data_IF_261922823908
#
_entry.id   IF_261922823908
#
_cell.length_a   1.000
_cell.length_b   1.000
_cell.length_c   1.000
_cell.angle_alpha   90.00
_cell.angle_beta   90.00
_cell.angle_gamma   90.00
#
_symmetry.space_group_name_H-M   'P 1'
#
loop_
_entity.id
_entity.type
_entity.pdbx_description
1 polymer ?
#
# COMPACT_ATOMS: atom_id res chain seq x y z
N UNK A 1 -9.80 -27.08 -13.89
CA UNK A 1 -10.54 -25.78 -14.22
C UNK A 1 -9.64 -25.11 -15.54
N UNK A 2 -9.81 -25.02 -16.97
CA UNK A 2 -9.72 -24.55 -17.94
C UNK A 2 -9.42 -22.85 -17.75
N UNK A 3 -8.40 -21.95 -18.33
CA UNK A 3 -8.17 -20.46 -18.32
C UNK A 3 -9.79 -19.77 -18.31
N UNK A 4 -10.29 -20.66 -19.24
CA UNK A 4 -11.51 -19.63 -19.69
C UNK A 4 -12.58 -20.03 -18.45
N UNK A 5 -12.70 -21.14 -17.78
CA UNK A 5 -13.60 -21.60 -16.36
C UNK A 5 -13.00 -20.15 -15.57
N UNK A 6 -11.62 -20.09 -15.20
CA UNK A 6 -11.00 -19.19 -14.17
C UNK A 6 -11.52 -18.05 -14.54
N UNK A 7 -11.39 -17.49 -15.65
CA UNK A 7 -11.59 -16.20 -16.09
C UNK A 7 -12.83 -15.71 -15.93
N UNK A 8 -13.86 -17.02 -15.87
CA UNK A 8 -15.38 -16.81 -15.73
C UNK A 8 -15.58 -16.57 -13.86
N UNK A 9 -14.74 -17.02 -13.19
CA UNK A 9 -14.86 -17.02 -12.02
C UNK A 9 -14.53 -15.44 -11.26
N UNK A 10 -13.50 -15.31 -11.98
CA UNK A 10 -12.56 -13.50 -11.66
C UNK A 10 -13.96 -12.64 -12.40
N UNK A 11 -14.33 -12.72 -13.03
CA UNK A 11 -15.46 -11.85 -13.64
C UNK A 11 -17.03 -11.78 -12.71
N UNK A 12 -17.05 -13.38 -11.97
CA UNK A 12 -18.42 -13.35 -10.81
C UNK A 12 -17.62 -12.31 -9.64
N UNK A 13 -16.40 -12.21 -9.78
CA UNK A 13 -15.45 -12.39 -8.26
C UNK A 13 -15.69 -10.54 -8.46
N UNK A 14 -15.49 -9.79 -9.79
CA UNK A 14 -15.85 -8.43 -10.40
C UNK A 14 -17.35 -7.94 -10.04
N UNK A 15 -17.86 -8.96 -10.38
CA UNK A 15 -19.73 -8.62 -9.85
C UNK A 15 -19.91 -8.67 -8.78
N UNK A 16 -19.40 -9.61 -8.32
CA UNK A 16 -19.83 -9.46 -6.65
C UNK A 16 -19.06 -8.06 -5.77
N UNK A 17 -17.98 -7.86 -6.30
CA UNK A 17 -17.72 -6.54 -5.67
C UNK A 17 -18.40 -5.27 -6.45
N UNK A 18 -18.74 -5.00 -7.65
CA UNK A 18 -19.42 -3.97 -7.81
C UNK A 18 -20.81 -4.04 -7.35
N UNK A 19 -21.82 -4.87 -7.13
CA UNK A 19 -22.94 -5.18 -6.60
C UNK A 19 -22.82 -4.85 -5.34
N UNK A 20 -22.04 -4.65 -4.44
CA UNK A 20 -22.01 -4.76 -2.95
C UNK A 20 -21.02 -3.44 -3.08
N UNK A 21 -20.54 -2.50 -3.83
CA UNK A 21 -20.47 -1.13 -3.82
C UNK A 21 -21.09 -0.12 -2.64
N UNK A 22 -22.38 -0.02 -2.81
CA UNK A 22 -22.85 0.68 -1.56
C UNK A 22 -22.84 0.24 -0.09
N UNK A 23 -23.09 -1.01 0.21
CA UNK A 23 -22.38 -1.64 1.15
C UNK A 23 -21.51 -1.90 1.66
N UNK A 24 -20.18 -1.85 1.11
CA UNK A 24 -18.86 -1.62 1.04
C UNK A 24 -18.62 -0.55 1.36
N UNK A 25 -19.15 0.98 1.01
CA UNK A 25 -19.53 1.92 1.32
C UNK A 25 -19.44 2.18 2.64
N UNK A 26 -20.95 2.02 2.79
CA UNK A 26 -21.58 2.29 4.65
C UNK A 26 -20.33 1.52 5.50
N UNK A 27 -19.97 0.38 5.43
CA UNK A 27 -19.29 -0.49 6.36
C UNK A 27 -17.89 0.09 6.32
N UNK A 28 -17.23 0.49 5.47
CA UNK A 28 -15.73 1.42 5.69
C UNK A 28 -15.73 2.77 6.26
N UNK A 29 -16.75 3.55 6.23
CA UNK A 29 -17.35 4.35 6.89
C UNK A 29 -17.33 4.43 7.99
N UNK A 30 -18.58 3.65 8.67
CA UNK A 30 -18.43 2.81 9.55
C UNK A 30 -17.23 2.16 10.62
N UNK A 31 -16.53 1.35 10.31
CA UNK A 31 -15.35 1.15 10.43
C UNK A 31 -14.39 1.67 10.40
N UNK A 32 -13.85 2.07 9.65
CA UNK A 32 -12.60 3.17 9.49
C UNK A 32 -12.61 4.37 9.22
N UNK A 33 -13.90 5.30 9.17
CA UNK A 33 -14.31 6.40 8.41
C UNK A 33 -13.71 6.64 7.27
N UNK A 34 -14.11 5.65 6.11
CA UNK A 34 -13.38 6.37 4.84
C UNK A 34 -14.48 6.60 4.08
N UNK A 35 -14.21 7.59 3.37
CA UNK A 35 -15.28 8.77 2.68
C UNK A 35 -15.75 7.96 1.62
N UNK A 36 -16.88 7.58 1.27
CA UNK A 36 -17.55 6.56 0.25
C UNK A 36 -17.08 7.18 -0.89
N UNK A 37 -16.70 7.84 -1.43
CA UNK A 37 -16.24 8.47 -2.96
C UNK A 37 -14.48 8.14 -2.99
N UNK A 38 -14.25 7.24 -2.05
CA UNK A 38 -12.97 6.66 -1.75
C UNK A 38 -13.25 5.06 -1.99
N UNK A 39 -13.71 5.24 -1.36
CA UNK A 39 -14.49 3.52 -1.40
C UNK A 39 -14.91 3.02 -2.44
N UNK A 40 -15.61 3.89 -2.89
CA UNK A 40 -16.44 3.46 -4.81
C UNK A 40 -14.95 3.36 -5.69
N UNK A 41 -14.06 4.09 -5.59
CA UNK A 41 -12.97 4.33 -6.41
C UNK A 41 -12.09 2.72 -6.08
N UNK A 42 -12.01 3.00 -5.21
CA UNK A 42 -11.32 1.33 -4.60
C UNK A 42 -12.20 0.08 -5.71
N UNK A 43 -13.07 0.03 -5.08
CA UNK A 43 -14.04 -0.68 -5.64
C UNK A 43 -14.05 -0.59 -7.08
N UNK A 44 -13.83 0.19 -8.08
CA UNK A 44 -13.91 0.55 -9.48
C UNK A 44 -12.64 -0.05 -9.88
N UNK A 45 -11.39 0.43 -9.28
CA UNK A 45 -9.85 0.06 -9.60
C UNK A 45 -9.82 -1.52 -9.51
N UNK A 46 -10.70 -1.97 -8.16
CA UNK A 46 -10.53 -3.62 -7.91
C UNK A 46 -11.24 -4.34 -9.37
N UNK A 47 -12.26 -3.82 -9.32
CA UNK A 47 -13.12 -4.36 -10.17
C UNK A 47 -12.71 -4.56 -12.18
N UNK A 48 -11.87 -3.34 -12.41
CA UNK A 48 -11.13 -2.78 -13.67
C UNK A 48 -10.61 -3.67 -14.17
N UNK A 49 -8.88 -3.82 -12.99
CA UNK A 49 -8.27 -4.97 -12.54
C UNK A 49 -8.61 -6.31 -12.62
N UNK A 50 -9.59 -7.02 -12.09
CA UNK A 50 -10.25 -8.24 -12.21
C UNK A 50 -11.04 -8.27 -13.50
N UNK A 51 -11.37 -7.58 -14.27
CA UNK A 51 -11.99 -7.74 -16.01
C UNK A 51 -11.25 -7.65 -16.86
N UNK A 52 -9.69 -7.17 -16.48
CA UNK A 52 -8.67 -7.50 -17.50
C UNK A 52 -7.80 -8.31 -17.05
N UNK A 53 -8.19 -9.74 -16.23
CA UNK A 53 -6.61 -10.51 -15.86
C UNK A 53 -6.28 -11.25 -17.00
N UNK A 54 -6.81 -11.85 -18.06
CA UNK A 54 -6.55 -12.39 -18.89
C UNK A 54 -5.16 -12.13 -19.43
N UNK A 55 -4.96 -10.84 -19.41
CA UNK A 55 -3.66 -10.28 -19.94
C UNK A 55 -2.41 -10.49 -18.86
N UNK A 56 -3.31 -11.47 -18.02
CA UNK A 56 -2.11 -11.90 -17.02
C UNK A 56 -1.74 -13.60 -17.38
N UNK A 57 -2.37 -14.03 -17.97
CA UNK A 57 -2.41 -15.66 -18.38
C UNK A 57 -0.75 -15.99 -18.95
N UNK A 58 -0.41 -15.06 -19.75
CA UNK A 58 0.62 -15.76 -20.19
C UNK A 58 2.34 -15.19 -19.23
N UNK A 59 1.82 -14.90 -17.66
CA UNK A 59 2.37 -14.78 -16.58
C UNK A 59 2.60 -16.41 -15.97
N UNK A 60 1.96 -16.88 -16.06
CA UNK A 60 0.98 -18.08 -15.18
C UNK A 60 1.01 -19.09 -16.35
N UNK A 61 0.62 -19.40 -17.35
CA UNK A 61 0.60 -20.37 -18.29
C UNK A 61 2.02 -21.06 -18.64
N UNK A 62 1.27 -22.59 -18.41
CA UNK A 62 2.51 -23.70 -18.46
C UNK A 62 3.44 -23.71 -16.97
N UNK A 63 2.91 -22.74 -16.10
CA UNK A 63 3.54 -22.78 -14.49
C UNK A 63 2.72 -24.07 -13.25
N UNK A 64 2.90 -24.02 -12.62
CA UNK A 64 2.55 -24.46 -11.60
C UNK A 64 2.19 -24.36 -10.42
N UNK A 65 0.87 -24.11 -9.84
CA UNK A 65 0.59 -23.68 -8.28
C UNK A 65 0.93 -24.02 -7.56
N UNK A 66 1.53 -23.12 -6.28
CA UNK A 66 2.17 -23.65 -4.74
C UNK A 66 0.93 -23.95 -4.25
N UNK A 67 -0.24 -23.58 -4.55
CA UNK A 67 -1.06 -24.77 -3.76
C UNK A 67 -1.92 -23.59 -2.86
N UNK A 68 -2.21 -23.95 -1.53
CA UNK A 68 -2.49 -23.09 -0.72
C UNK A 68 -1.99 -21.84 -0.06
N UNK A 69 -2.96 -20.55 -0.19
CA UNK A 69 -1.67 -19.55 0.06
C UNK A 69 -2.76 -18.96 1.13
N UNK A 70 -2.23 -18.56 2.23
CA UNK A 70 -2.48 -17.91 2.93
C UNK A 70 -2.07 -15.79 3.37
N UNK A 71 -3.32 -15.32 3.84
CA UNK A 71 -2.94 -13.85 3.80
C UNK A 71 -3.56 -13.36 5.00
N UNK A 72 -3.15 -11.90 5.24
CA UNK A 72 -3.60 -11.21 6.22
C UNK A 72 -3.99 -10.34 5.94
N UNK A 73 -5.46 -9.67 5.55
CA UNK A 73 -5.98 -7.97 4.62
C UNK A 73 -5.51 -7.40 5.79
N UNK A 74 -4.76 -5.88 5.42
CA UNK A 74 -4.72 -4.83 5.60
C UNK A 74 -6.43 -4.26 6.11
N UNK A 75 -6.37 -3.35 6.72
CA UNK A 75 -7.30 -2.73 7.16
C UNK A 75 -7.90 -1.28 5.94
N UNK A 76 -7.14 -1.07 5.38
CA UNK A 76 -6.59 0.11 4.05
C UNK A 76 -6.87 -0.14 2.67
N UNK A 77 -6.94 -1.53 2.25
CA UNK A 77 -7.09 -1.71 1.16
C UNK A 77 -7.84 -3.15 0.90
N UNK A 78 -9.28 -3.66 1.49
CA UNK A 78 -9.74 -4.75 1.15
C UNK A 78 -9.94 -5.19 0.06
N UNK A 79 -10.40 -4.46 -0.80
CA UNK A 79 -11.13 -4.82 -2.29
C UNK A 79 -9.74 -4.57 -3.11
N UNK A 80 -9.10 -4.44 -3.14
CA UNK A 80 -7.66 -4.30 -3.85
C UNK A 80 -7.18 -5.12 -3.57
N UNK A 81 -6.83 -6.05 -2.17
CA UNK A 81 -6.20 -7.15 -1.75
C UNK A 81 -7.15 -7.96 -1.95
N UNK A 82 -8.39 -8.72 -2.08
CA UNK A 82 -9.25 -9.18 -2.80
C UNK A 82 -8.60 -9.34 -4.34
N UNK A 83 -8.42 -8.27 -5.24
CA UNK A 83 -8.79 -8.24 -6.14
C UNK A 83 -7.50 -8.70 -6.54
N UNK A 84 -6.01 -8.65 -6.07
CA UNK A 84 -4.83 -8.74 -6.66
C UNK A 84 -4.73 -10.32 -6.14
N UNK A 85 -5.05 -10.84 -4.75
CA UNK A 85 -5.06 -12.74 -4.13
C UNK A 85 -5.65 -13.00 -4.40
N UNK A 86 -7.24 -12.63 -4.19
CA UNK A 86 -7.97 -13.15 -4.83
C UNK A 86 -7.93 -14.08 -6.41
N UNK A 87 -7.50 -12.54 -7.43
CA UNK A 87 -7.71 -12.73 -8.26
C UNK A 87 -6.63 -13.60 -9.02
N UNK A 88 -5.46 -13.34 -8.42
CA UNK A 88 -4.49 -14.47 -8.80
C UNK A 88 -4.56 -15.37 -8.20
N UNK A 89 -4.94 -15.74 -7.30
CA UNK A 89 -5.48 -17.63 -7.10
C UNK A 89 -6.49 -17.88 -7.71
N UNK A 90 -7.35 -17.29 -8.53
CA UNK A 90 -8.27 -18.05 -9.01
C UNK A 90 -7.31 -18.17 -10.34
N UNK A 91 -6.84 -17.16 -11.00
CA UNK A 91 -6.29 -17.58 -12.39
C UNK A 91 -5.21 -18.66 -12.16
N UNK A 92 -4.03 -18.48 -11.27
CA UNK A 92 -3.60 -19.75 -11.16
C UNK A 92 -4.26 -21.51 -10.81
N UNK A 93 -5.54 -20.87 -10.09
CA UNK A 93 -5.77 -22.10 -9.51
C UNK A 93 -5.47 -22.88 -8.39
N UNK A 94 -5.14 -21.58 -7.34
CA UNK A 94 -4.22 -21.53 -6.19
C UNK A 94 -6.00 -21.68 -4.97
N UNK A 95 -5.60 -21.84 -3.75
CA UNK A 95 -6.61 -21.56 -2.94
C UNK A 95 -6.50 -20.44 -2.03
N UNK A 96 -6.97 -19.43 -1.51
CA UNK A 96 -6.67 -18.58 -0.65
C UNK A 96 -7.50 -18.27 0.74
N UNK A 97 -6.46 -18.66 1.80
CA UNK A 97 -6.75 -18.88 3.33
C UNK A 97 -6.70 -17.14 3.57
N UNK A 98 -7.70 -16.57 3.93
CA UNK A 98 -7.19 -15.31 4.56
C UNK A 98 -7.94 -14.47 5.51
N UNK A 99 -7.52 -13.92 6.74
CA UNK A 99 -7.87 -13.38 7.98
C UNK A 99 -8.04 -11.88 7.38
N UNK A 100 -8.57 -11.15 8.35
CA UNK A 100 -8.63 -9.46 8.20
C UNK A 100 -7.91 -8.78 9.31
N UNK A 101 -7.74 -7.53 9.36
CA UNK A 101 -7.18 -6.63 10.22
C UNK A 101 -8.69 -6.46 11.36
N UNK A 102 -8.42 -6.52 12.35
CA UNK A 102 -9.54 -6.31 13.39
C UNK A 102 -10.26 -5.06 13.44
N UNK A 103 -9.31 -3.88 12.92
CA UNK A 103 -10.01 -2.44 12.69
C UNK A 103 -11.29 -2.55 12.13
N UNK A 104 -11.60 -3.32 10.83
CA UNK A 104 -12.48 -3.46 10.05
C UNK A 104 -13.48 -4.78 10.00
N UNK A 105 -14.18 -5.14 11.22
CA UNK A 105 -15.27 -6.13 11.61
C UNK A 105 -16.16 -5.91 10.27
N UNK A 106 -17.24 -4.86 10.14
CA UNK A 106 -18.12 -5.02 9.04
C UNK A 106 -17.74 -5.40 7.77
N UNK A 107 -16.44 -4.43 7.40
CA UNK A 107 -16.10 -4.18 6.13
C UNK A 107 -15.49 -5.86 5.45
N UNK A 108 -14.95 -6.52 6.66
CA UNK A 108 -14.72 -8.24 6.59
C UNK A 108 -15.60 -8.72 6.38
N UNK A 109 -16.79 -8.53 7.04
CA UNK A 109 -17.65 -9.78 7.05
C UNK A 109 -18.45 -9.34 5.23
N UNK A 110 -18.73 -8.42 4.94
CA UNK A 110 -18.92 -8.09 3.93
C UNK A 110 -18.32 -8.65 2.42
N UNK A 111 -16.95 -8.71 2.48
CA UNK A 111 -15.93 -9.47 1.63
C UNK A 111 -16.17 -10.56 1.96
N UNK A 112 -16.65 -11.12 3.43
CA UNK A 112 -16.52 -12.55 3.25
C UNK A 112 -17.82 -12.93 2.47
N UNK A 113 -18.86 -12.58 2.34
CA UNK A 113 -19.92 -12.32 1.77
C UNK A 113 -19.82 -13.21 0.49
N UNK A 114 -18.98 -11.55 -0.16
CA UNK A 114 -18.99 -12.17 -1.54
C UNK A 114 -17.97 -13.08 -2.11
N UNK A 115 -17.35 -13.55 -1.17
CA UNK A 115 -16.49 -14.37 -1.42
C UNK A 115 -17.21 -16.07 -0.96
N UNK A 116 -17.89 -15.80 -0.20
CA UNK A 116 -18.50 -17.32 -0.04
C UNK A 116 -19.09 -18.23 -1.54
N UNK A 117 -19.18 -17.76 -2.69
CA UNK A 117 -20.05 -18.33 -3.75
C UNK A 117 -18.48 -19.37 -4.19
N UNK A 118 -17.45 -18.93 -3.91
CA UNK A 118 -16.14 -19.00 -4.37
C UNK A 118 -15.25 -20.58 -3.93
N UNK A 119 -15.26 -21.59 -4.28
CA UNK A 119 -14.62 -22.76 -3.20
C UNK A 119 -12.97 -23.06 -3.14
N UNK A 120 -12.57 -21.91 -3.85
CA UNK A 120 -11.06 -21.23 -3.84
C UNK A 120 -10.75 -20.26 -2.69
N UNK A 121 -11.94 -19.68 -2.06
CA UNK A 121 -11.50 -18.97 -0.92
C UNK A 121 -12.43 -19.35 0.41
N UNK A 122 -11.09 -19.03 1.40
CA UNK A 122 -11.63 -19.88 2.80
C UNK A 122 -11.30 -18.30 3.27
N UNK A 123 -12.16 -17.02 3.48
CA UNK A 123 -12.00 -16.57 4.67
C UNK A 123 -12.57 -16.38 6.11
N UNK A 124 -11.47 -16.41 6.57
CA UNK A 124 -11.62 -16.20 8.54
C UNK A 124 -11.58 -14.83 9.40
N UNK A 125 -13.33 -14.68 9.90
CA UNK A 125 -13.55 -13.79 10.69
C UNK A 125 -13.55 -13.90 11.95
N UNK A 126 -13.02 -13.17 12.82
CA UNK A 126 -12.91 -13.11 14.42
C UNK A 126 -12.06 -13.37 15.28
N UNK A 127 -10.90 -13.45 14.22
CA UNK A 127 -10.21 -15.14 15.25
C UNK A 127 -8.92 -13.70 15.02
N UNK A 128 -7.74 -14.22 16.15
CA UNK A 128 -6.58 -13.46 16.05
C UNK A 128 -5.98 -13.34 15.33
N UNK A 129 -5.46 -12.32 14.87
CA UNK A 129 -4.07 -12.24 14.02
C UNK A 129 -2.77 -13.14 14.02
N UNK A 130 -2.54 -13.49 15.23
CA UNK A 130 -1.09 -13.67 15.55
C UNK A 130 -2.22 -15.44 15.57
N UNK A 131 -2.51 -16.14 15.94
CA UNK A 131 -2.92 -17.19 15.85
C UNK A 131 -3.38 -17.84 14.81
N UNK A 132 -3.79 -17.02 13.88
CA UNK A 132 -4.21 -17.16 12.56
C UNK A 132 -2.83 -17.61 11.56
N UNK A 133 -1.90 -16.55 11.92
CA UNK A 133 -0.88 -16.37 10.96
C UNK A 133 0.16 -17.47 12.02
N UNK A 134 -0.06 -17.37 13.07
CA UNK A 134 0.57 -19.26 13.89
C UNK A 134 -0.04 -20.22 12.85
N UNK A 135 -0.90 -20.65 13.50
CA UNK A 135 -1.71 -21.72 12.47
C UNK A 135 -1.36 -21.77 10.90
N UNK A 136 -1.20 -20.65 9.92
CA UNK A 136 -0.52 -20.96 8.52
C UNK A 136 1.08 -20.85 8.79
N UNK A 137 1.59 -21.03 9.58
CA UNK A 137 3.41 -21.42 9.47
C UNK A 137 3.21 -22.75 10.02
N UNK A 138 2.17 -23.57 10.60
CA UNK A 138 2.45 -24.74 11.02
C UNK A 138 1.66 -25.70 10.02
N UNK A 139 0.51 -25.26 9.30
CA UNK A 139 0.02 -25.78 8.52
C UNK A 139 0.93 -26.24 7.16
N UNK A 140 0.73 -27.81 7.20
CA UNK A 140 1.95 -27.74 5.97
C UNK A 140 1.23 -27.85 4.60
N UNK A 141 -0.31 -27.93 4.34
CA UNK A 141 -0.91 -27.27 3.47
C UNK A 141 -0.95 -26.40 2.76
N UNK A 142 -0.30 -24.68 3.81
CA UNK A 142 0.03 -23.43 3.02
C UNK A 142 1.26 -23.45 2.74
N UNK A 143 1.25 -23.23 1.49
CA UNK A 143 2.55 -23.03 0.65
C UNK A 143 3.30 -21.54 0.57
N UNK A 144 2.07 -20.61 0.64
CA UNK A 144 2.90 -18.97 0.59
C UNK A 144 1.84 -18.59 1.55
N UNK A 145 2.47 -17.40 2.49
CA UNK A 145 2.02 -16.47 3.03
C UNK A 145 2.23 -15.48 2.62
N UNK A 146 1.22 -14.44 2.86
CA UNK A 146 1.30 -12.96 2.60
C UNK A 146 1.10 -12.75 4.16
N UNK A 147 2.01 -11.46 4.49
CA UNK A 147 1.42 -10.54 5.55
C UNK A 147 1.17 -9.35 5.54
N UNK A 148 0.05 -8.56 5.13
CA UNK A 148 0.44 -7.17 5.00
C UNK A 148 0.41 -6.17 6.60
N UNK A 149 1.12 -5.34 6.76
CA UNK A 149 1.04 -4.61 8.21
C UNK A 149 2.32 -3.91 8.46
N UNK A 150 2.43 -3.48 9.31
CA UNK A 150 3.74 -2.68 9.53
C UNK A 150 4.89 -3.66 9.47
N UNK A 151 6.21 -3.08 9.32
CA UNK A 151 7.55 -3.46 9.57
C UNK A 151 7.88 -4.47 10.16
N UNK A 152 7.66 -4.31 11.74
CA UNK A 152 7.28 -4.85 13.00
C UNK A 152 6.88 -6.22 12.88
N UNK A 153 5.47 -6.24 12.08
CA UNK A 153 4.80 -8.09 12.21
C UNK A 153 5.61 -8.71 11.72
N UNK A 154 6.35 -8.32 9.99
CA UNK A 154 6.82 -8.96 9.44
C UNK A 154 8.02 -9.40 9.95
N UNK A 155 8.63 -8.58 10.68
CA UNK A 155 10.06 -9.14 11.33
C UNK A 155 10.06 -10.27 12.13
N UNK A 156 8.64 -10.28 13.10
CA UNK A 156 8.45 -11.35 14.20
C UNK A 156 8.57 -12.65 12.95
N UNK A 157 7.93 -12.86 11.79
CA UNK A 157 7.75 -13.73 10.90
C UNK A 157 9.41 -14.24 10.48
N UNK A 158 10.26 -13.32 9.93
CA UNK A 158 11.37 -13.23 9.50
C UNK A 158 12.28 -13.98 10.62
N UNK A 159 12.10 -13.74 12.04
CA UNK A 159 13.28 -14.07 12.77
C UNK A 159 12.33 -15.78 13.23
N UNK A 160 11.39 -16.22 12.65
CA UNK A 160 10.80 -17.53 12.66
C UNK A 160 11.27 -18.39 11.93
N UNK A 161 11.44 -17.77 10.46
CA UNK A 161 11.92 -18.44 9.13
C UNK A 161 12.30 -19.70 8.95
N UNK A 162 13.45 -19.54 9.58
CA UNK A 162 14.19 -21.01 9.92
C UNK A 162 12.59 -22.33 9.99
N UNK A 163 11.80 -22.22 10.82
CA UNK A 163 11.37 -23.25 11.62
C UNK A 163 9.71 -23.28 10.16
N UNK A 164 9.93 -22.99 8.93
CA UNK A 164 8.68 -23.22 8.34
C UNK A 164 9.47 -23.16 6.77
N UNK A 165 8.78 -24.22 5.95
CA UNK A 165 9.20 -24.39 4.51
C UNK A 165 8.25 -23.56 4.06
N UNK A 166 8.11 -22.63 3.49
CA UNK A 166 6.84 -21.86 2.96
C UNK A 166 7.57 -20.49 2.19
N UNK A 167 7.08 -20.55 1.13
CA UNK A 167 6.93 -18.74 0.43
C UNK A 167 6.66 -17.64 1.30
N UNK A 168 7.70 -16.52 1.87
CA UNK A 168 6.94 -15.96 2.72
C UNK A 168 7.23 -14.22 2.34
N UNK A 169 5.84 -13.50 2.36
CA UNK A 169 6.17 -12.15 2.03
C UNK A 169 5.52 -11.30 3.03
N UNK A 170 6.56 -10.26 3.05
CA UNK A 170 6.23 -9.18 3.85
C UNK A 170 5.56 -7.93 3.49
N UNK A 171 4.53 -7.51 3.59
CA UNK A 171 3.56 -6.53 3.14
C UNK A 171 4.35 -5.09 3.39
N UNK A 172 4.04 -3.99 2.48
CA UNK A 172 5.32 -2.92 2.65
C UNK A 172 4.23 -1.62 4.06
N UNK A 173 5.90 -1.07 4.69
CA UNK A 173 5.42 0.12 4.97
C UNK A 173 6.70 1.15 5.09
N UNK A 174 6.77 1.91 6.11
CA UNK A 174 7.61 3.16 5.97
C UNK A 174 6.89 4.21 5.60
N UNK A 175 7.89 5.58 5.01
CA UNK A 175 7.98 6.40 4.59
C UNK A 175 8.19 7.04 3.37
N UNK A 176 7.07 6.74 2.29
CA UNK A 176 6.96 6.87 0.68
C UNK A 176 7.56 8.49 0.72
N UNK A 177 8.33 8.46 -0.56
CA UNK A 177 9.12 9.76 -0.83
C UNK A 177 8.29 10.42 -1.76
N UNK A 178 8.56 11.78 -2.30
CA UNK A 178 8.83 12.43 -3.60
C UNK A 178 9.79 13.20 -3.78
N UNK A 179 10.21 12.95 -4.77
CA UNK A 179 11.49 14.28 -5.44
C UNK A 179 11.23 15.24 -6.28
N UNK A 180 11.54 16.56 -6.35
CA UNK A 180 11.14 17.16 -7.51
C UNK A 180 12.61 18.35 -7.80
N UNK A 181 12.76 17.64 -9.17
CA UNK A 181 14.11 18.35 -9.32
C UNK A 181 13.70 19.59 -10.14
N UNK A 182 15.05 20.44 -10.59
CA UNK A 182 15.18 21.78 -10.65
C UNK A 182 14.15 22.56 -12.09
N UNK A 183 14.27 20.57 -13.30
CA UNK A 183 13.29 20.94 -13.99
C UNK A 183 11.89 20.53 -14.19
N UNK A 184 11.30 20.20 -13.19
CA UNK A 184 9.96 19.99 -13.01
C UNK A 184 8.80 20.27 -13.68
N UNK A 185 8.07 20.08 -14.29
CA UNK A 185 6.87 20.54 -14.32
C UNK A 185 6.13 20.63 -12.65
N UNK A 186 6.30 21.83 -11.82
CA UNK A 186 5.56 22.39 -10.79
C UNK A 186 4.09 22.23 -10.83
N UNK A 187 3.50 22.72 -11.56
CA UNK A 187 1.71 21.91 -11.60
C UNK A 187 2.12 20.24 -11.58
N UNK A 188 2.18 19.48 -11.99
CA UNK A 188 2.11 18.14 -11.94
C UNK A 188 2.67 17.99 -10.74
N UNK A 189 3.83 17.81 -10.69
CA UNK A 189 4.48 17.62 -9.49
C UNK A 189 3.43 18.35 -8.08
N UNK A 190 3.12 19.25 -8.02
CA UNK A 190 2.81 19.78 -6.31
C UNK A 190 0.74 18.69 -6.80
N UNK A 191 0.47 18.76 -7.90
CA UNK A 191 -0.68 18.40 -7.89
C UNK A 191 -0.86 17.00 -7.13
N UNK A 192 -0.06 16.39 -7.80
CA UNK A 192 0.62 14.61 -7.80
C UNK A 192 0.70 14.35 -6.39
N UNK A 193 1.65 15.28 -5.45
CA UNK A 193 2.48 15.17 -4.16
C UNK A 193 0.72 15.45 -3.51
N UNK A 194 0.09 16.44 -3.61
CA UNK A 194 -0.59 16.97 -2.48
C UNK A 194 -2.63 15.84 -2.68
N UNK A 195 -2.51 15.50 -3.86
CA UNK A 195 -3.33 14.83 -4.14
C UNK A 195 -3.35 13.54 -3.01
N UNK A 196 -1.78 13.09 -3.46
CA UNK A 196 -1.28 11.39 -3.24
C UNK A 196 -1.56 11.40 -1.97
N UNK A 197 -0.71 12.37 -1.04
CA UNK A 197 -0.60 12.65 0.69
C UNK A 197 -1.52 12.21 0.83
N UNK A 198 -2.80 12.66 0.81
CA UNK A 198 -3.92 13.08 1.47
C UNK A 198 -5.31 12.28 0.74
N UNK A 199 -4.85 11.11 -0.08
CA UNK A 199 -5.98 10.81 -0.48
C UNK A 199 -6.60 9.50 0.34
N UNK A 200 -8.03 9.22 0.81
CA UNK A 200 -8.07 8.40 1.93
C UNK A 200 -7.65 9.12 3.28
N UNK A 201 -7.40 10.59 3.59
CA UNK A 201 -6.81 10.62 4.85
C UNK A 201 -5.38 10.11 5.08
N UNK A 202 -4.72 10.06 3.96
CA UNK A 202 -3.55 9.25 3.69
C UNK A 202 -3.04 8.14 4.31
N UNK A 203 -4.42 7.18 4.45
CA UNK A 203 -4.27 6.09 4.72
C UNK A 203 -3.80 4.82 4.34
N UNK A 204 -2.87 4.99 3.20
CA UNK A 204 -2.89 4.06 2.27
C UNK A 204 -0.98 3.83 2.13
N UNK A 205 -0.49 2.24 2.07
CA UNK A 205 0.87 2.40 2.12
C UNK A 205 1.72 3.26 1.35
N UNK A 206 0.96 3.76 0.31
CA UNK A 206 1.34 4.35 -1.32
C UNK A 206 1.73 5.67 -1.11
N UNK A 207 1.14 6.21 -0.34
CA UNK A 207 0.79 7.79 0.16
C UNK A 207 2.18 8.51 0.50
N UNK A 208 2.81 9.37 -0.38
CA UNK A 208 3.82 10.13 0.27
C UNK A 208 3.60 10.54 1.41
N UNK A 209 5.07 10.57 2.19
CA UNK A 209 5.18 11.04 3.59
C UNK A 209 6.22 12.08 3.86
N UNK A 210 6.95 12.30 2.63
CA UNK A 210 8.20 13.52 2.62
C UNK A 210 8.09 13.84 1.22
N UNK A 211 8.75 15.08 1.08
CA UNK A 211 8.83 15.34 -0.28
C UNK A 211 9.97 16.36 -0.38
N UNK A 212 10.90 16.03 -1.25
CA UNK A 212 12.29 16.74 -1.49
C UNK A 212 12.16 17.64 -2.60
N UNK A 213 12.55 18.55 -2.56
CA UNK A 213 12.11 19.86 -3.89
C UNK A 213 12.85 20.70 -3.81
N UNK A 214 13.90 20.51 -5.06
CA UNK A 214 14.66 21.63 -5.58
C UNK A 214 14.08 23.13 -4.51
N UNK A 215 15.57 23.73 -4.28
CA UNK A 215 14.77 25.30 -3.63
C UNK A 215 14.65 26.07 -4.37
N UNK A 216 15.19 26.36 -5.88
CA UNK A 216 14.08 27.01 -6.88
C UNK A 216 12.71 27.00 -6.68
N UNK A 217 12.47 26.06 -6.95
CA UNK A 217 10.66 25.30 -7.04
C UNK A 217 9.70 25.61 -5.49
N UNK A 218 10.80 25.35 -4.45
CA UNK A 218 10.34 24.77 -3.47
C UNK A 218 9.08 25.58 -2.83
N UNK A 219 9.63 27.04 -2.91
CA UNK A 219 8.71 28.14 -2.54
C UNK A 219 6.83 28.04 -3.16
N UNK A 220 6.96 27.33 -4.47
CA UNK A 220 5.92 27.76 -5.76
C UNK A 220 5.14 26.30 -4.99
N UNK A 221 6.25 25.06 -4.98
CA UNK A 221 5.45 23.91 -5.01
C UNK A 221 4.55 23.85 -3.46
N UNK A 222 5.37 24.39 -2.63
CA UNK A 222 4.81 24.21 -1.35
C UNK A 222 3.29 24.74 -1.02
N UNK A 223 3.51 26.20 -1.08
CA UNK A 223 1.90 27.01 -1.65
C UNK A 223 1.24 26.27 -2.79
N UNK A 224 1.57 25.77 -3.48
CA UNK A 224 0.54 24.86 -4.63
C UNK A 224 0.15 23.51 -3.63
N UNK A 225 0.85 23.18 -2.35
CA UNK A 225 0.07 22.27 -1.69
C UNK A 225 -0.59 22.42 -0.64
N UNK A 226 -0.37 23.79 -0.20
CA UNK A 226 -1.11 24.63 0.79
C UNK A 226 -2.40 25.01 0.09
N UNK A 227 -2.22 25.33 -0.65
CA UNK A 227 -3.84 25.52 -1.60
C UNK A 227 -4.94 25.06 -1.55
N UNK A 228 -4.17 23.51 -2.34
CA UNK A 228 -4.87 22.48 -2.67
C UNK A 228 -5.14 21.74 -1.03
N UNK A 229 -4.59 21.82 -0.40
CA UNK A 229 -4.72 20.91 0.95
C UNK A 229 -6.22 22.42 1.70
N UNK A 230 -6.02 23.32 1.96
CA UNK A 230 -6.84 24.60 2.46
C UNK A 230 -8.05 24.02 1.65
N UNK A 231 -8.26 23.97 0.50
CA UNK A 231 -9.59 23.09 -0.25
C UNK A 231 -10.04 21.90 0.37
N UNK A 232 -9.43 21.21 0.72
CA UNK A 232 -10.47 19.61 1.19
C UNK A 232 -11.25 19.54 2.25
N UNK A 233 -12.01 19.19 1.69
CA UNK A 233 -13.03 18.71 2.90
C UNK A 233 -12.96 17.96 3.85
N UNK A 234 -13.13 18.21 5.04
CA UNK A 234 -13.10 17.40 6.44
C UNK A 234 -14.33 17.17 7.00
N UNK A 235 -15.06 15.84 6.90
CA UNK A 235 -16.37 15.71 7.57
C UNK A 235 -16.48 14.20 7.56
N UNK A 236 -18.00 14.54 7.29
CA UNK A 236 -18.70 13.45 7.56
C UNK A 236 -18.08 12.19 6.12
N UNK A 237 -17.67 10.98 6.59
CA UNK A 237 -17.70 10.21 5.19
C UNK A 237 -18.53 9.87 4.24
N UNK A 238 -19.96 9.48 4.95
CA UNK A 238 -20.92 9.28 3.85
C UNK A 238 -21.42 10.45 3.15
N UNK A 239 -20.76 11.78 3.31
CA UNK A 239 -21.30 12.76 2.46
C UNK A 239 -20.33 12.57 1.32
N UNK A 240 -20.76 12.66 0.03
CA UNK A 240 -19.96 12.37 -1.24
C UNK A 240 -19.07 13.39 -1.59
N UNK A 241 -19.17 14.46 -0.72
CA UNK A 241 -18.21 15.50 -0.98
C UNK A 241 -16.89 15.61 -0.24
N UNK A 242 -16.95 15.06 1.11
CA UNK A 242 -16.23 14.55 2.01
C UNK A 242 -14.79 13.84 0.86
N UNK A 243 -13.65 14.76 1.35
CA UNK A 243 -12.48 13.57 0.86
C UNK A 243 -11.47 13.41 2.28
N UNK A 244 -11.49 13.49 3.50
CA UNK A 244 -10.81 13.22 4.23
C UNK A 244 -11.96 12.80 5.45
N UNK A 245 -12.31 11.86 6.01
CA UNK A 245 -13.27 11.30 6.94
C UNK A 245 -12.51 11.09 8.17
N UNK A 246 -13.11 10.51 9.21
CA UNK A 246 -12.71 10.78 10.71
C UNK A 246 -11.42 9.33 10.60
N UNK A 247 -10.29 9.93 11.17
CA UNK A 247 -9.59 8.93 11.26
C UNK A 247 -9.90 8.14 13.00
N UNK A 248 -10.46 6.58 12.47
CA UNK A 248 -11.15 5.79 13.62
C UNK A 248 -10.07 5.00 13.88
N UNK A 249 -9.14 4.17 13.19
CA UNK A 249 -8.56 3.74 13.49
C UNK A 249 -7.46 4.06 14.62
N UNK A 250 -7.34 4.09 16.02
CA UNK A 250 -6.47 4.31 16.93
C UNK A 250 -5.28 4.66 16.76
N UNK A 251 -4.63 3.32 16.58
CA UNK A 251 -3.30 3.02 16.10
C UNK A 251 -2.73 3.96 14.59
N UNK A 252 -3.23 4.85 14.01
CA UNK A 252 -3.35 5.36 13.23
C UNK A 252 -2.95 7.00 13.72
N UNK A 253 -4.17 7.50 14.44
CA UNK A 253 -3.74 8.35 15.45
C UNK A 253 -2.65 8.39 16.50
N UNK A 254 -2.08 7.08 16.73
CA UNK A 254 -1.25 7.38 17.97
C UNK A 254 0.26 7.22 17.02
N UNK A 255 0.33 6.85 15.79
CA UNK A 255 1.56 6.77 14.71
C UNK A 255 1.67 7.98 14.18
N UNK A 256 0.86 8.72 14.18
CA UNK A 256 0.54 10.32 13.73
C UNK A 256 1.51 10.84 14.32
N UNK A 257 0.83 10.91 16.19
CA UNK A 257 1.33 11.86 17.13
C UNK A 257 2.96 11.54 17.59
N UNK A 258 3.21 10.46 17.31
CA UNK A 258 4.78 10.10 17.19
C UNK A 258 5.39 10.30 16.45
N UNK A 259 4.83 10.75 15.29
CA UNK A 259 5.66 11.01 13.80
C UNK A 259 5.55 12.61 13.96
N UNK A 260 4.62 13.27 14.59
CA UNK A 260 4.77 14.92 15.05
C UNK A 260 5.95 15.20 16.01
N UNK A 261 5.61 14.35 17.22
CA UNK A 261 6.67 14.59 17.73
C UNK A 261 8.31 14.51 17.68
N UNK A 262 8.28 13.29 16.86
CA UNK A 262 9.91 12.98 15.87
C UNK A 262 10.07 13.79 15.10
N UNK A 263 8.99 14.54 14.19
CA UNK A 263 9.63 15.92 13.63
C UNK A 263 9.18 17.37 14.22
N UNK A 264 9.70 17.58 15.72
CA UNK A 264 9.44 18.70 16.58
C UNK A 264 10.34 19.93 15.74
N UNK A 265 11.39 19.45 14.99
CA UNK A 265 11.93 20.60 14.30
C UNK A 265 11.73 20.90 13.45
N UNK A 266 10.64 19.89 12.75
CA UNK A 266 10.26 21.03 11.84
C UNK A 266 8.60 21.70 12.03
N UNK A 267 8.68 22.95 11.49
CA UNK A 267 7.67 23.95 11.33
C UNK A 267 6.33 23.40 11.18
N UNK A 268 5.52 22.93 11.84
CA UNK A 268 4.16 22.79 11.18
C UNK A 268 3.32 24.00 10.46
N UNK A 269 3.20 23.79 9.22
CA UNK A 269 2.70 24.92 8.40
C UNK A 269 0.88 25.45 8.87
N UNK A 270 0.17 23.58 7.98
CA UNK A 270 -1.30 23.50 8.89
C UNK A 270 -1.41 22.40 9.36
N UNK A 271 -2.38 22.42 9.60
CA UNK A 271 -3.53 21.08 10.33
C UNK A 271 -3.23 20.56 11.82
N UNK A 272 -3.99 20.30 12.01
CA UNK A 272 -4.17 19.83 13.68
C UNK A 272 -4.97 18.45 13.89
N UNK A 273 -5.17 17.72 15.61
CA UNK A 273 -5.80 16.69 15.08
C UNK A 273 -7.07 16.63 16.79
N UNK A 274 -7.78 16.09 15.95
CA UNK A 274 -8.87 16.87 17.67
C UNK A 274 -9.79 15.51 17.30
N UNK A 275 -9.38 14.58 18.52
CA UNK A 275 -9.89 13.49 18.62
C UNK A 275 -9.63 12.39 17.29
N UNK A 276 -10.67 11.80 16.52
CA UNK A 276 -10.46 11.38 15.15
C UNK A 276 -10.28 12.22 14.35
N UNK A 277 -10.99 13.28 14.17
CA UNK A 277 -10.79 14.45 12.94
C UNK A 277 -9.30 14.73 12.97
N UNK A 278 -8.35 14.90 11.85
CA UNK A 278 -7.17 14.94 11.71
C UNK A 278 -7.60 15.43 10.20
N UNK A 279 -7.20 17.14 10.80
CA UNK A 279 -6.96 17.53 8.96
C UNK A 279 -5.55 17.69 8.88
N UNK A 280 -5.06 17.71 7.68
CA UNK A 280 -4.07 17.58 7.00
C UNK A 280 -2.87 18.22 7.53
N UNK A 281 -1.72 17.47 7.96
CA UNK A 281 -0.45 17.66 8.74
C UNK A 281 0.07 17.98 7.55
N UNK A 282 0.65 19.30 7.63
CA UNK A 282 1.93 19.46 6.35
C UNK A 282 2.96 20.35 7.34
N UNK A 283 4.16 19.88 7.12
CA UNK A 283 5.33 20.43 8.28
C UNK A 283 6.64 20.89 6.80
N UNK A 284 7.14 21.52 7.76
CA UNK A 284 8.52 22.15 6.59
C UNK A 284 9.76 21.78 7.34
N UNK A 285 10.32 21.55 6.75
CA UNK A 285 11.87 21.19 7.51
C UNK A 285 13.04 21.85 6.65
N UNK A 286 13.43 22.84 7.28
CA UNK A 286 14.59 23.56 6.56
C UNK A 286 15.80 22.79 6.56
N UNK A 287 16.12 22.40 7.94
CA UNK A 287 17.80 21.88 7.66
C UNK A 287 17.45 20.25 8.93
N UNK A 288 18.81 19.72 7.98
CA UNK A 288 18.07 18.55 9.39
C UNK A 288 18.08 17.10 8.61
N UNK A 289 18.24 15.89 9.26
CA UNK A 289 17.95 14.97 8.20
C UNK A 289 16.37 14.48 8.63
N UNK A 290 15.65 13.82 8.17
CA UNK A 290 14.05 13.57 8.04
C UNK A 290 14.24 12.58 8.62
N UNK A 291 13.64 11.99 10.00
CA UNK A 291 13.08 11.09 10.70
C UNK A 291 13.11 9.52 10.16
N UNK A 292 13.34 8.44 10.29
CA UNK A 292 13.31 7.01 9.78
C UNK A 292 12.10 6.71 10.53
N UNK A 293 10.79 7.55 10.16
CA UNK A 293 9.44 6.71 10.29
C UNK A 293 8.83 5.78 9.76
N UNK A 294 7.80 5.26 10.12
CA UNK A 294 6.79 4.13 9.58
C UNK A 294 5.72 5.49 9.87
N UNK A 295 5.37 5.80 8.95
CA UNK A 295 4.19 6.63 8.73
C UNK A 295 2.80 6.39 8.17
N UNK A 296 1.80 6.34 8.63
CA UNK A 296 0.71 6.52 8.48
C UNK A 296 -0.56 7.48 8.61
N UNK A 297 -1.81 7.90 7.61
CA UNK A 297 -2.66 9.17 8.14
C UNK A 297 -2.16 10.59 7.21
N UNK A 298 -3.18 11.00 6.95
CA UNK A 298 -3.09 13.00 6.66
C UNK A 298 -1.31 13.40 7.22
N UNK A 299 -0.57 13.11 6.53
CA UNK A 299 1.02 14.00 7.36
C UNK A 299 2.02 13.76 5.97
N UNK A 300 2.37 15.21 5.74
CA UNK A 300 3.10 15.47 4.94
C UNK A 300 4.61 16.59 5.43
N UNK A 301 5.61 15.64 4.85
CA UNK A 301 6.88 17.03 5.19
C UNK A 301 7.48 17.21 4.04
N UNK A 302 7.82 18.29 3.75
CA UNK A 302 8.39 19.29 3.29
C UNK A 302 9.42 19.38 3.44
N UNK A 303 10.85 19.19 2.45
CA UNK A 303 12.43 19.67 2.85
C UNK A 303 12.69 20.71 1.39
N UNK A 304 13.32 21.76 1.10
CA UNK A 304 14.27 21.96 0.37
C UNK A 304 15.66 21.47 0.30
N UNK A 305 16.15 21.04 -0.76
CA UNK A 305 17.47 20.30 -1.21
C UNK A 305 18.05 22.17 -2.40
N UNK A 306 19.13 21.82 -2.26
CA UNK A 306 20.03 22.46 -3.21
C UNK A 306 20.85 21.38 -4.12
N UNK A 307 21.38 20.64 -3.26
CA UNK A 307 22.59 19.57 -3.53
C UNK A 307 21.79 18.33 -3.87
N UNK A 308 21.53 17.78 -5.12
CA UNK A 308 21.30 16.46 -6.08
C UNK A 308 22.04 15.11 -5.46
N UNK A 309 23.04 15.45 -5.23
CA UNK A 309 23.88 14.10 -4.54
C UNK A 309 23.52 14.32 -2.77
N UNK A 310 23.60 15.11 -2.35
CA UNK A 310 23.57 15.25 -0.90
C UNK A 310 21.62 14.57 -0.87
N UNK A 311 20.71 15.17 -1.42
CA UNK A 311 19.78 15.08 -1.71
C UNK A 311 19.63 13.05 -1.91
N UNK A 312 20.41 12.44 -2.60
CA UNK A 312 20.19 11.22 -2.88
C UNK A 312 20.69 10.49 -2.05
N UNK A 313 21.65 11.01 -1.19
CA UNK A 313 22.54 10.41 -0.33
C UNK A 313 21.38 10.58 1.18
N UNK A 314 20.20 11.24 1.07
CA UNK A 314 19.78 10.94 2.15
C UNK A 314 18.87 10.31 2.51
N UNK A 315 18.09 10.24 1.23
CA UNK A 315 17.26 8.78 0.92
C UNK A 315 17.79 7.20 0.50
N UNK A 316 18.61 7.14 -0.03
CA UNK A 316 19.57 5.84 0.09
C UNK A 316 19.87 5.56 1.34
N UNK A 317 20.21 6.44 2.43
CA UNK A 317 20.70 5.96 3.98
C UNK A 317 19.23 5.80 4.37
N UNK A 318 17.87 6.17 3.83
CA UNK A 318 16.75 5.68 4.87
C UNK A 318 16.71 4.08 4.82
N UNK A 319 16.18 4.01 6.00
CA UNK A 319 16.08 2.29 6.19
C UNK A 319 14.76 1.46 5.91
N UNK A 320 14.00 2.61 4.96
CA UNK A 320 12.60 2.08 4.31
C UNK A 320 12.86 2.52 3.22
N UNK A 321 12.07 1.21 2.15
CA UNK A 321 12.57 1.21 0.79
C UNK A 321 11.40 0.54 -0.26
N UNK A 322 10.10 1.76 0.10
CA UNK A 322 8.97 1.07 -0.26
C UNK A 322 8.62 1.41 -1.93
N UNK A 323 8.71 3.05 -1.73
CA UNK A 323 7.97 3.62 -2.89
C UNK A 323 8.68 5.23 -2.84
N UNK A 324 9.58 5.63 -4.19
CA UNK A 324 9.68 6.96 -4.20
C UNK A 324 9.11 7.28 -5.87
N UNK A 325 8.38 8.45 -6.07
CA UNK A 325 7.71 9.41 -7.21
C UNK A 325 9.22 10.53 -7.02
N UNK A 326 9.56 10.89 -8.31
CA UNK A 326 10.33 12.07 -8.96
C UNK A 326 9.75 12.97 -10.22
N UNK A 327 9.86 13.79 -10.08
CA UNK A 327 9.34 14.76 -10.93
C UNK A 327 10.26 15.80 -11.41
N UNK A 328 10.62 15.56 -12.95
CA UNK A 328 12.02 16.56 -13.66
C UNK A 328 12.50 14.77 -14.42
N UNK A 329 13.93 15.78 -14.48
CA UNK A 329 15.15 14.96 -14.63
C UNK A 329 16.15 14.23 -13.74
N UNK A 330 16.35 12.93 -13.73
CA UNK A 330 17.00 11.97 -13.05
C UNK A 330 18.34 12.28 -14.34
N UNK A 331 19.82 12.10 -13.43
CA UNK A 331 20.46 11.36 -14.58
C UNK A 331 20.47 9.70 -14.24
N UNK A 332 21.33 9.04 -15.21
CA UNK A 332 21.22 7.62 -14.98
C UNK A 332 21.89 6.94 -13.83
N UNK A 333 22.72 7.79 -13.05
CA UNK A 333 22.98 7.25 -11.99
C UNK A 333 22.09 7.55 -10.67
N UNK A 334 21.67 8.44 -10.26
CA UNK A 334 20.76 9.06 -9.38
C UNK A 334 19.26 7.62 -10.09
N UNK A 335 18.60 7.84 -10.99
CA UNK A 335 17.58 6.42 -11.36
C UNK A 335 17.86 5.02 -10.79
N UNK A 336 19.32 4.79 -10.88
CA UNK A 336 20.07 3.67 -10.56
C UNK A 336 19.92 3.50 -9.36
N UNK A 337 20.33 4.46 -8.48
CA UNK A 337 20.19 4.52 -7.05
C UNK A 337 19.23 4.37 -6.32
N UNK A 338 17.95 5.16 -7.35
CA UNK A 338 16.61 5.04 -6.55
C UNK A 338 16.27 3.56 -6.87
N UNK A 339 16.13 3.09 -8.15
CA UNK A 339 15.82 1.73 -8.30
C UNK A 339 16.92 0.18 -7.47
N UNK A 340 17.92 0.37 -6.77
CA UNK A 340 18.63 0.00 -6.02
C UNK A 340 18.27 0.02 -4.56
N UNK A 341 17.51 0.99 -4.40
CA UNK A 341 16.88 1.43 -2.46
C UNK A 341 15.92 1.08 -2.88
N UNK A 342 14.45 1.27 -3.73
CA UNK A 342 13.06 1.69 -3.57
C UNK A 342 12.87 0.16 -4.33
N UNK A 343 11.71 -0.51 -3.79
CA UNK A 343 11.12 -1.29 -4.02
C UNK A 343 10.10 -0.88 -5.83
N UNK A 344 9.77 0.43 -5.70
CA UNK A 344 9.04 1.10 -6.73
C UNK A 344 9.46 2.16 -6.82
N UNK A 345 9.26 2.50 -8.09
CA UNK A 345 10.41 3.51 -8.48
C UNK A 345 9.50 4.34 -9.31
N UNK A 346 8.74 5.00 -9.11
CA UNK A 346 7.82 5.84 -10.08
C UNK A 346 8.23 7.17 -10.68
N UNK A 347 8.75 7.62 -12.56
CA UNK A 347 8.96 8.71 -12.97
C UNK A 347 8.08 9.60 -13.54
N UNK A 348 8.10 10.61 -13.38
CA UNK A 348 6.73 11.66 -13.70
C UNK A 348 5.91 11.01 -13.84
N UNK A 349 4.69 10.37 -12.53
CA UNK A 349 3.71 9.80 -12.32
C UNK A 349 2.29 10.65 -12.67
N UNK A 350 1.36 10.20 -13.07
CA UNK A 350 -0.17 11.21 -13.33
C UNK A 350 -1.22 10.48 -13.26
N UNK A 351 -1.12 9.36 -12.01
CA UNK A 351 -2.35 8.44 -11.77
C UNK A 351 -2.56 8.88 -10.34
N UNK A 352 -3.80 8.67 -10.12
CA UNK A 352 -4.45 8.86 -8.37
C UNK A 352 -4.11 7.68 -7.71
N UNK A 353 -4.40 6.63 -8.20
CA UNK A 353 -4.23 5.48 -7.25
C UNK A 353 -2.80 4.73 -8.24
N UNK A 354 -1.79 3.60 -7.67
CA UNK A 354 -1.32 3.10 -7.96
C UNK A 354 -2.16 1.93 -8.92
N UNK A 355 -1.68 1.64 -10.59
CA UNK A 355 -2.65 0.87 -11.03
C UNK A 355 -2.17 -0.51 -10.48
N UNK A 356 -2.95 -1.65 -10.28
CA UNK A 356 -3.00 -2.79 -9.97
C UNK A 356 -1.79 -3.68 -10.83
N UNK A 357 -1.79 -3.78 -11.98
CA UNK A 357 -1.14 -4.50 -12.58
C UNK A 357 0.42 -3.75 -12.56
N UNK A 358 0.63 -2.74 -12.25
CA UNK A 358 2.22 -2.32 -11.72
C UNK A 358 2.74 -3.29 -10.72
N UNK A 359 3.98 -3.65 -10.56
CA UNK A 359 5.12 -4.72 -9.39
C UNK A 359 4.35 -3.77 -8.04
N UNK A 360 4.33 -4.68 -7.25
CA UNK A 360 4.25 -4.48 -6.00
C UNK A 360 5.11 -4.98 -4.71
N UNK A 361 5.68 -3.76 -4.09
CA UNK A 361 6.50 -4.34 -2.94
C UNK A 361 7.68 -3.15 -2.67
N UNK A 362 8.13 -3.56 -1.39
CA UNK A 362 9.07 -2.50 -0.84
C UNK A 362 10.40 -3.64 -0.74
N UNK A 363 11.71 -3.08 -0.74
CA UNK A 363 13.21 -3.51 -0.10
C UNK A 363 13.49 -2.65 1.22
N UNK A 364 14.71 -3.46 1.80
CA UNK A 364 14.88 -2.59 3.32
C UNK A 364 13.87 -3.50 4.49
N UNK A 365 13.04 -2.07 5.22
CA UNK A 365 12.25 -2.52 6.13
C UNK A 365 11.29 -2.24 5.59
N UNK A 366 11.01 -1.59 4.33
CA UNK A 366 9.83 -1.96 3.93
C UNK A 366 8.96 -3.07 3.26
N UNK A 367 10.05 -4.33 2.95
CA UNK A 367 9.22 -5.57 2.76
C UNK A 367 10.36 -6.19 1.98
N UNK A 368 10.24 -7.97 1.90
CA UNK A 368 11.18 -8.66 1.92
C UNK A 368 10.30 -10.01 1.64
N UNK A 369 10.59 -11.24 0.90
CA UNK A 369 10.37 -12.37 0.14
C UNK A 369 11.56 -13.52 0.90
N UNK A 370 10.91 -14.25 1.63
CA UNK A 370 11.30 -15.51 1.74
C UNK A 370 11.29 -16.59 1.38
N UNK A 371 11.74 -16.96 0.52
CA UNK A 371 12.28 -18.54 -0.57
C UNK A 371 13.03 -19.53 0.34
N UNK A 372 12.77 -20.43 0.09
CA UNK A 372 13.31 -21.55 0.74
C UNK A 372 14.06 -21.87 -0.72
N UNK A 373 15.65 -22.53 -0.35
CA UNK A 373 16.45 -22.99 -2.28
C UNK A 373 17.12 -24.04 -1.49
N UNK A 374 16.85 -25.23 -1.99
CA UNK A 374 17.29 -26.33 -1.12
C UNK A 374 17.61 -26.86 -0.19
N UNK A 375 18.72 -26.98 0.87
CA UNK A 375 19.21 -26.83 2.28
C UNK A 375 18.76 -24.92 3.01
N UNK A 376 18.67 -24.30 2.00
CA UNK A 376 19.12 -22.97 2.98
C UNK A 376 17.70 -21.95 2.43
N UNK A 377 18.06 -20.60 2.88
CA UNK A 377 16.92 -19.61 2.40
C UNK A 377 17.82 -18.55 1.59
N UNK A 378 16.67 -17.99 0.57
CA UNK A 378 17.23 -16.64 0.07
C UNK A 378 15.82 -15.58 0.60
N UNK A 379 16.71 -14.63 1.15
CA UNK A 379 16.09 -13.49 1.28
C UNK A 379 16.04 -12.42 -0.22
N UNK A 380 15.15 -11.96 -0.71
CA UNK A 380 14.77 -11.35 -1.54
C UNK A 380 14.13 -10.17 -1.61
N UNK A 381 13.99 -8.42 -2.50
CA UNK A 381 13.80 -7.65 -1.91
C UNK A 381 13.11 -7.21 -3.25
N UNK A 382 12.18 -5.92 -3.28
CA UNK A 382 11.58 -5.25 -4.47
C UNK A 382 10.32 -5.43 -4.42
N UNK A 383 9.53 -5.25 -5.69
CA UNK A 383 8.57 -5.57 -6.09
C UNK A 383 8.45 -6.79 -7.09
N UNK A 384 7.03 -7.20 -6.86
CA UNK A 384 6.27 -8.66 -7.21
C UNK A 384 5.27 -8.28 -8.19
N UNK A 385 4.80 -9.26 -8.78
CA UNK A 385 3.73 -8.86 -9.67
C UNK A 385 2.34 -10.71 -8.95
N UNK A 386 1.08 -10.17 -8.51
CA UNK A 386 0.62 -11.63 -7.48
C UNK A 386 0.69 -12.76 -8.27
N UNK A 387 -0.03 -12.61 -9.45
CA UNK A 387 -0.22 -13.62 -9.99
C UNK A 387 0.96 -14.68 -10.81
N UNK A 388 2.54 -13.95 -11.02
CA UNK A 388 3.38 -14.53 -11.06
C UNK A 388 4.20 -14.96 -9.72
N UNK A 389 3.78 -14.49 -8.80
CA UNK A 389 4.79 -15.28 -7.77
C UNK A 389 3.46 -16.37 -7.07
N UNK A 390 2.76 -16.58 -7.38
CA UNK A 390 1.70 -17.41 -6.64
C UNK A 390 2.27 -19.14 -7.72
N UNK A 391 2.76 -18.69 -8.56
CA UNK A 391 3.19 -20.15 -9.64
C UNK A 391 4.48 -20.34 -9.38
N UNK A 392 5.05 -21.67 -9.53
CA UNK A 392 6.32 -22.23 -9.55
C UNK A 392 7.03 -22.31 -11.27
N UNK A 393 8.12 -21.95 -12.01
CA UNK A 393 8.63 -21.35 -13.05
C UNK A 393 8.99 -23.09 -13.25
N UNK A 394 8.52 -23.48 -14.44
CA UNK A 394 9.24 -24.74 -15.18
C UNK A 394 10.30 -25.24 -14.89
#
# INVERSE_FOLDING_TARGET
MDYKERLEEIKRLADGLENRTTQLQEVAAEDAGFPVSITSMEVELAVQYLRTMEEEIHWVENCQPYGTVAAIFPYDAHAVMLARLGGAALLTGSRLLFSFSSETPRLAAVIAEICRPFAAFEPVIGQDNREFGRRCVEDEAVRVLFISGASAVGEVYRSQHGGFDKLFFAGPGGMPAAVVFEDADVQSASQFIARRAFINGGQYCTTPKKALIHKDLFETVRNRILEYVGNLKVGDPLDPETDIGPIRVERTRLILRNGLEKCSEARLLTGSMEGEVVYPLVLEMEEGRIPDLELFGPFLLLKPFEDEQAMVQELIKTKYGFLLSFFGSADGETKRAFLEQFGMVHDNPDFTFTPLRLPFGGKKESGWILERRGNGWIERDGAFLYSKELVKSP
#
